data_IF_259961005701
#
_entry.id   IF_259961005701
#
_cell.length_a   1.000
_cell.length_b   1.000
_cell.length_c   1.000
_cell.angle_alpha   90.00
_cell.angle_beta   90.00
_cell.angle_gamma   90.00
#
_symmetry.space_group_name_H-M   'P 1'
#
loop_
_entity.id
_entity.type
_entity.pdbx_description
1 polymer ?
#
# COMPACT_ATOMS: atom_id res chain seq x y z
N UNK A 1 -24.67 -28.10 1.94
CA UNK A 1 -24.27 -27.26 3.18
C UNK A 1 -22.65 -27.73 2.95
N UNK A 2 -22.09 -26.17 2.86
CA UNK A 2 -20.43 -25.85 2.49
C UNK A 2 -19.73 -26.52 3.09
N UNK A 3 -18.77 -27.60 3.36
CA UNK A 3 -17.54 -27.53 4.16
C UNK A 3 -16.49 -26.26 4.68
N UNK A 4 -17.15 -25.97 5.82
CA UNK A 4 -16.94 -24.61 6.68
C UNK A 4 -15.99 -24.98 8.22
N UNK A 5 -14.98 -24.25 8.03
CA UNK A 5 -13.98 -24.97 9.33
C UNK A 5 -15.25 -25.45 10.34
N UNK A 6 -14.36 -26.26 11.22
CA UNK A 6 -14.67 -26.66 12.42
C UNK A 6 -15.04 -25.93 13.61
N UNK A 7 -14.86 -24.45 13.75
CA UNK A 7 -15.22 -23.65 14.62
C UNK A 7 -16.73 -23.55 14.23
N UNK A 8 -16.47 -22.86 12.57
CA UNK A 8 -17.61 -22.44 12.25
C UNK A 8 -18.62 -22.93 12.47
N UNK A 9 -18.80 -24.63 12.26
CA UNK A 9 -19.68 -25.96 11.80
C UNK A 9 -20.47 -25.68 13.20
N UNK A 10 -19.36 -26.14 14.45
CA UNK A 10 -19.92 -25.76 15.45
C UNK A 10 -20.97 -24.53 16.54
N UNK A 11 -20.34 -23.33 16.04
CA UNK A 11 -21.57 -22.20 15.79
C UNK A 11 -22.89 -22.21 15.07
N UNK A 12 -22.83 -22.92 14.41
CA UNK A 12 -24.02 -23.04 13.63
C UNK A 12 -25.22 -24.27 13.87
N UNK A 13 -24.11 -25.32 14.79
CA UNK A 13 -25.18 -26.26 15.25
C UNK A 13 -25.48 -25.99 16.86
N UNK A 14 -24.65 -25.35 17.53
CA UNK A 14 -25.03 -24.40 18.75
C UNK A 14 -26.05 -23.66 19.13
N UNK A 15 -26.30 -22.71 17.67
CA UNK A 15 -27.19 -22.03 17.59
C UNK A 15 -29.05 -22.44 17.07
N UNK A 16 -29.20 -23.92 16.87
CA UNK A 16 -30.30 -24.78 16.29
C UNK A 16 -30.80 -25.88 16.95
N UNK A 17 -29.42 -26.64 17.87
CA UNK A 17 -29.53 -27.60 18.82
C UNK A 17 -28.40 -28.05 19.97
N UNK A 18 -29.17 -28.01 20.97
CA UNK A 18 -28.76 -28.75 22.05
C UNK A 18 -29.05 -30.14 22.57
N UNK A 19 -28.13 -30.83 22.52
CA UNK A 19 -27.72 -32.24 23.27
C UNK A 19 -26.65 -32.92 24.44
N UNK A 20 -26.79 -33.55 25.05
CA UNK A 20 -25.55 -34.17 26.17
C UNK A 20 -25.30 -34.38 24.89
N UNK A 21 -23.53 -33.87 25.23
CA UNK A 21 -22.13 -34.46 24.24
C UNK A 21 -22.36 -34.07 22.75
N UNK A 22 -23.09 -33.29 22.26
CA UNK A 22 -23.15 -32.52 21.03
C UNK A 22 -21.82 -32.52 20.27
N UNK A 23 -21.18 -31.68 21.06
CA UNK A 23 -19.73 -31.40 20.54
C UNK A 23 -18.76 -32.51 20.31
N UNK A 24 -18.90 -33.58 20.60
CA UNK A 24 -18.09 -34.48 20.90
C UNK A 24 -18.76 -35.54 19.82
N UNK A 25 -19.65 -35.42 19.46
CA UNK A 25 -20.41 -35.99 18.30
C UNK A 25 -20.02 -35.81 17.20
N UNK A 26 -20.21 -34.22 17.27
CA UNK A 26 -19.90 -32.90 15.46
C UNK A 26 -18.22 -33.30 15.73
N UNK A 27 -17.50 -33.08 16.44
CA UNK A 27 -15.84 -33.25 16.74
C UNK A 27 -15.19 -34.57 15.75
N UNK A 28 -16.40 -35.97 16.07
CA UNK A 28 -16.27 -37.18 15.95
C UNK A 28 -16.70 -37.19 14.28
N UNK A 29 -17.79 -36.53 14.04
CA UNK A 29 -18.16 -36.38 12.66
C UNK A 29 -17.34 -35.92 11.33
N UNK A 30 -16.97 -34.55 12.30
CA UNK A 30 -15.99 -34.16 11.31
C UNK A 30 -14.27 -34.80 10.82
N UNK A 31 -14.23 -35.48 12.02
CA UNK A 31 -13.06 -35.98 12.06
C UNK A 31 -12.95 -37.33 10.99
N UNK A 32 -14.56 -37.72 10.59
CA UNK A 32 -14.52 -38.84 9.72
C UNK A 32 -15.25 -38.54 8.56
N UNK A 33 -15.03 -37.31 8.38
CA UNK A 33 -15.65 -37.15 6.76
C UNK A 33 -14.15 -36.59 6.30
N UNK A 34 -14.24 -37.33 5.24
CA UNK A 34 -12.91 -37.63 4.60
C UNK A 34 -13.03 -36.52 3.56
N UNK A 35 -14.03 -35.87 3.27
CA UNK A 35 -14.24 -34.24 2.19
C UNK A 35 -13.57 -33.57 3.29
N UNK A 36 -13.65 -32.82 4.36
CA UNK A 36 -13.38 -31.94 5.09
C UNK A 36 -12.13 -31.80 5.48
N UNK A 37 -11.70 -33.63 5.43
CA UNK A 37 -9.85 -33.82 6.05
C UNK A 37 -9.06 -33.44 4.80
N UNK A 38 -9.22 -33.45 3.45
CA UNK A 38 -8.81 -33.32 2.27
C UNK A 38 -9.24 -31.88 2.11
N UNK A 39 -9.92 -31.20 2.68
CA UNK A 39 -10.00 -29.77 2.13
C UNK A 39 -9.27 -28.97 3.51
N UNK A 40 -9.44 -29.38 4.56
CA UNK A 40 -8.48 -28.66 6.07
C UNK A 40 -7.88 -29.37 6.02
N UNK A 41 -6.29 -29.41 5.33
CA UNK A 41 -4.78 -30.11 6.09
C UNK A 41 -4.53 -28.84 6.94
N UNK A 42 -3.95 -29.83 7.98
CA UNK A 42 -3.38 -29.36 8.89
C UNK A 42 -2.40 -28.37 8.81
N UNK A 43 -2.13 -27.08 8.70
CA UNK A 43 -0.73 -26.71 8.17
C UNK A 43 0.15 -26.27 9.72
N UNK A 44 0.63 -27.41 10.30
CA UNK A 44 1.57 -27.86 11.23
C UNK A 44 3.06 -27.44 10.95
N UNK A 45 3.46 -26.40 10.67
CA UNK A 45 4.99 -25.98 10.91
C UNK A 45 5.03 -25.79 11.85
N UNK A 46 5.74 -25.53 13.02
CA UNK A 46 6.36 -25.30 13.95
C UNK A 46 7.16 -23.84 13.86
N UNK A 47 6.48 -22.71 14.07
CA UNK A 47 6.67 -21.26 13.87
C UNK A 47 8.00 -20.96 14.46
N UNK A 48 8.67 -20.27 13.42
CA UNK A 48 9.87 -19.91 13.61
C UNK A 48 9.98 -18.28 14.62
N UNK A 49 10.90 -18.53 15.47
CA UNK A 49 11.29 -17.35 16.01
C UNK A 49 10.88 -15.91 15.35
N UNK A 50 9.81 -15.36 16.18
CA UNK A 50 9.57 -13.82 15.45
C UNK A 50 11.05 -12.78 15.35
N UNK A 51 11.32 -12.50 14.29
CA UNK A 51 12.28 -11.54 14.32
C UNK A 51 11.39 -10.40 14.62
N UNK A 52 11.37 -9.24 16.14
CA UNK A 52 11.06 -8.57 16.60
C UNK A 52 11.74 -7.61 15.63
N UNK A 53 11.41 -6.37 14.60
CA UNK A 53 11.39 -5.01 14.45
C UNK A 53 11.37 -4.28 15.58
N UNK A 54 12.46 -3.34 15.76
CA UNK A 54 11.94 -2.13 17.13
C UNK A 54 11.05 -1.60 16.07
N UNK A 55 10.08 -0.71 16.86
CA UNK A 55 9.73 -0.10 16.72
C UNK A 55 9.99 1.48 15.56
N UNK A 56 10.08 1.95 15.06
CA UNK A 56 10.61 3.16 14.89
C UNK A 56 9.92 4.03 16.07
N UNK A 57 11.19 5.34 16.53
CA UNK A 57 10.80 6.28 17.21
C UNK A 57 10.83 7.75 16.58
N UNK A 58 10.98 7.58 15.02
CA UNK A 58 11.01 8.77 14.22
C UNK A 58 10.45 8.50 13.24
N UNK A 59 9.91 9.71 12.01
CA UNK A 59 9.65 9.21 10.99
C UNK A 59 10.80 9.25 10.79
N UNK A 60 10.73 8.26 9.03
CA UNK A 60 11.51 8.00 8.15
C UNK A 60 13.16 6.73 8.44
N UNK A 61 12.73 6.35 9.86
CA UNK A 61 13.46 5.77 9.98
C UNK A 61 13.89 4.20 9.67
N UNK A 62 12.27 3.55 9.82
CA UNK A 62 12.05 2.20 9.42
C UNK A 62 11.15 2.60 8.26
N UNK A 63 11.43 2.25 6.62
CA UNK A 63 10.58 2.00 5.93
C UNK A 63 10.41 0.88 5.43
N UNK A 64 9.32 0.49 4.36
CA UNK A 64 8.71 -0.38 4.02
C UNK A 64 9.20 -0.03 2.53
N UNK A 65 9.66 -0.46 1.49
CA UNK A 65 9.77 -0.23 -0.07
C UNK A 65 9.02 -1.59 -0.80
N UNK A 66 8.04 -1.39 -1.83
CA UNK A 66 7.81 -2.71 -2.75
C UNK A 66 7.28 -2.28 -4.50
N UNK A 67 7.52 -2.89 -5.05
CA UNK A 67 7.06 -2.69 -6.65
C UNK A 67 5.73 -2.94 -7.56
N UNK A 68 5.03 -1.65 -7.66
CA UNK A 68 3.48 -2.22 -8.34
C UNK A 68 4.09 -1.91 -9.59
N UNK A 69 3.83 -3.30 -10.22
CA UNK A 69 4.15 -3.49 -11.87
C UNK A 69 2.85 -3.88 -12.36
N UNK A 70 3.10 -4.46 -13.92
CA UNK A 70 2.27 -4.61 -14.65
C UNK A 70 0.54 -2.82 -14.92
N UNK A 71 1.42 -1.89 -14.40
CA UNK A 71 0.58 -0.73 -15.22
C UNK A 71 0.27 -0.57 -16.53
N UNK A 72 -0.58 -0.14 -17.13
CA UNK A 72 -0.59 0.50 -18.73
C UNK A 72 0.25 1.75 -18.88
N UNK A 73 1.40 1.69 -19.84
CA UNK A 73 2.38 2.76 -19.99
C UNK A 73 1.55 3.94 -20.12
N UNK A 74 1.94 4.85 -18.88
CA UNK A 74 1.35 6.39 -19.05
C UNK A 74 2.72 7.15 -19.19
N UNK A 75 1.99 8.68 -20.13
CA UNK A 75 2.74 9.52 -20.28
C UNK A 75 3.67 9.53 -21.29
N UNK A 76 4.20 10.56 -21.83
CA UNK A 76 5.45 10.72 -23.11
C UNK A 76 6.93 9.95 -22.18
N UNK A 77 6.84 9.45 -20.94
CA UNK A 77 8.07 8.70 -20.68
C UNK A 77 7.81 7.21 -20.69
N UNK A 78 6.56 6.56 -21.34
CA UNK A 78 6.16 5.37 -20.93
C UNK A 78 6.48 4.61 -19.38
N UNK A 79 5.59 5.26 -18.76
CA UNK A 79 6.01 4.72 -17.17
C UNK A 79 5.08 3.28 -16.85
N UNK A 80 5.62 2.76 -16.75
CA UNK A 80 4.81 1.01 -16.44
C UNK A 80 4.76 0.16 -14.77
N UNK A 81 5.37 1.33 -13.97
CA UNK A 81 5.55 0.87 -12.51
C UNK A 81 5.38 1.91 -11.41
N UNK A 82 5.15 1.15 -10.34
CA UNK A 82 5.43 2.97 -9.06
C UNK A 82 6.44 1.83 -8.58
N UNK A 83 7.22 2.66 -7.44
CA UNK A 83 8.29 2.27 -6.76
C UNK A 83 7.09 3.08 -5.76
N UNK A 84 6.65 2.30 -4.25
CA UNK A 84 6.21 2.42 -3.54
C UNK A 84 7.03 2.46 -1.83
N UNK A 85 7.00 3.75 -1.20
CA UNK A 85 7.71 3.42 -0.06
C UNK A 85 6.78 3.87 0.90
N UNK A 86 7.09 3.28 2.01
CA UNK A 86 5.77 3.82 3.13
C UNK A 86 6.38 3.62 4.37
N UNK A 87 6.49 4.84 4.92
CA UNK A 87 7.16 5.30 6.55
C UNK A 87 6.29 4.20 7.76
N UNK A 88 7.16 3.65 8.40
CA UNK A 88 6.70 2.91 9.58
C UNK A 88 6.00 3.51 10.40
N UNK A 89 6.54 4.56 10.66
CA UNK A 89 6.07 5.41 12.09
C UNK A 89 4.65 6.01 11.67
N UNK A 90 5.04 6.96 10.69
CA UNK A 90 3.38 8.38 10.13
C UNK A 90 2.65 7.09 9.53
N UNK A 91 3.21 6.35 8.53
CA UNK A 91 2.29 5.59 7.77
C UNK A 91 2.22 6.44 6.26
N UNK A 92 3.13 7.60 6.07
CA UNK A 92 3.17 8.60 5.09
C UNK A 92 4.26 7.25 4.04
N UNK A 93 3.04 7.61 2.91
CA UNK A 93 3.55 6.64 1.87
C UNK A 93 3.86 8.05 0.89
N UNK A 94 5.20 7.35 -0.44
CA UNK A 94 5.69 8.09 -1.28
C UNK A 94 5.29 7.17 -2.55
N UNK A 95 4.86 7.50 -3.55
CA UNK A 95 5.02 6.93 -4.86
C UNK A 95 5.78 7.41 -5.77
N UNK A 96 6.51 6.80 -6.56
CA UNK A 96 7.15 7.27 -7.57
C UNK A 96 6.97 6.59 -8.96
N UNK A 97 6.44 7.26 -9.75
CA UNK A 97 6.48 6.78 -11.47
C UNK A 97 7.89 6.02 -11.59
N UNK A 98 7.84 4.96 -12.33
CA UNK A 98 8.50 4.36 -12.76
C UNK A 98 8.88 3.58 -14.14
N UNK A 99 9.83 2.66 -14.36
CA UNK A 99 9.42 1.87 -15.20
C UNK A 99 9.97 0.40 -14.71
N UNK A 100 9.00 -0.77 -15.14
CA UNK A 100 9.50 -2.14 -14.38
C UNK A 100 11.03 -3.00 -14.78
N UNK A 101 11.75 -2.35 -15.84
CA UNK A 101 12.51 -2.47 -16.52
C UNK A 101 13.99 -1.44 -15.70
N UNK A 102 13.41 -1.07 -15.25
CA UNK A 102 14.88 0.11 -13.83
C UNK A 102 15.95 -1.00 -13.37
N UNK A 103 17.19 -0.63 -13.89
CA UNK A 103 18.06 -1.30 -13.13
C UNK A 103 18.15 -0.84 -11.35
N UNK A 104 18.60 -1.97 -10.96
CA UNK A 104 19.47 -1.37 -9.03
C UNK A 104 19.92 -0.35 -9.29
N UNK A 105 20.57 0.80 -10.12
CA UNK A 105 21.58 1.66 -9.67
C UNK A 105 20.24 3.12 -10.19
N UNK A 106 19.69 2.83 -11.15
CA UNK A 106 18.23 3.58 -11.55
C UNK A 106 17.18 3.97 -10.45
N UNK A 107 16.89 2.52 -9.45
CA UNK A 107 16.11 2.44 -8.53
C UNK A 107 16.76 3.30 -6.76
N UNK A 108 17.98 3.14 -7.42
CA UNK A 108 19.11 3.76 -6.19
C UNK A 108 19.08 5.37 -6.73
N UNK A 109 18.86 5.39 -7.78
CA UNK A 109 18.84 7.28 -8.15
C UNK A 109 17.78 7.94 -7.83
N UNK A 110 16.72 6.97 -8.19
CA UNK A 110 15.10 7.36 -8.12
C UNK A 110 14.92 7.62 -6.30
N UNK A 111 15.70 6.56 -5.79
CA UNK A 111 15.23 6.68 -3.89
C UNK A 111 16.07 8.03 -3.56
N UNK A 112 17.46 7.83 -4.01
CA UNK A 112 18.39 9.34 -3.68
C UNK A 112 17.28 10.64 -4.04
N UNK A 113 17.29 10.87 -5.19
CA UNK A 113 16.47 12.31 -5.73
C UNK A 113 14.60 12.35 -4.87
N UNK A 114 14.48 11.60 -4.50
CA UNK A 114 12.56 11.48 -3.94
C UNK A 114 12.70 11.60 -2.15
N UNK A 115 13.71 10.20 -2.09
CA UNK A 115 13.36 9.83 -0.76
C UNK A 115 14.52 10.63 0.60
N UNK A 116 15.82 10.30 0.07
CA UNK A 116 16.94 10.81 0.80
C UNK A 116 16.98 11.84 1.01
N UNK A 117 16.91 13.04 -0.32
CA UNK A 117 16.93 14.36 -0.11
C UNK A 117 16.00 15.08 0.46
N UNK A 118 14.96 14.34 0.57
CA UNK A 118 13.97 14.93 1.45
C UNK A 118 13.21 14.58 3.18
N UNK A 119 13.73 13.12 3.09
CA UNK A 119 13.58 12.99 4.60
C UNK A 119 15.00 12.16 5.02
N UNK A 120 15.74 12.06 4.82
CA UNK A 120 17.21 11.36 5.03
C UNK A 120 17.23 10.22 5.02
N UNK A 121 18.63 9.30 5.01
CA UNK A 121 18.78 8.12 5.63
C UNK A 121 18.06 7.16 6.31
N UNK A 122 17.35 6.14 5.69
CA UNK A 122 16.58 5.65 6.80
C UNK A 122 17.43 4.53 7.80
N UNK A 123 17.40 4.59 8.86
CA UNK A 123 18.05 3.16 9.64
C UNK A 123 17.77 1.44 8.74
N UNK A 124 16.78 1.26 8.91
CA UNK A 124 16.06 -0.29 8.27
C UNK A 124 14.99 0.09 6.89
N UNK A 125 15.68 -0.72 6.15
CA UNK A 125 15.01 -0.84 4.91
C UNK A 125 14.32 -1.96 4.78
N UNK A 126 13.19 -2.25 4.72
CA UNK A 126 12.36 -3.77 4.41
C UNK A 126 11.90 -3.48 3.03
N UNK A 127 12.02 -4.53 2.36
CA UNK A 127 11.78 -4.74 0.95
C UNK A 127 11.07 -6.54 0.39
N UNK A 128 10.73 -6.78 -0.52
CA UNK A 128 10.80 -8.05 -1.04
C UNK A 128 11.39 -8.16 -1.16
N UNK A 129 12.05 -9.59 -1.81
CA UNK A 129 13.01 -10.36 -2.48
C UNK A 129 13.23 -10.15 -4.08
N UNK A 130 12.26 -8.49 -3.72
CA UNK A 130 12.86 -8.47 -5.98
C UNK A 130 14.39 -8.15 -5.87
N UNK A 131 14.65 -8.43 -7.24
CA UNK A 131 16.02 -8.59 -7.60
C UNK A 131 17.08 -7.18 -7.55
N UNK A 132 16.07 -6.53 -7.82
CA UNK A 132 17.19 -5.31 -7.62
C UNK A 132 17.11 -4.78 -6.45
N UNK A 133 17.05 -5.31 -5.15
CA UNK A 133 16.78 -4.88 -3.40
C UNK A 133 17.77 -6.28 -3.39
N UNK A 134 18.38 -7.25 -3.99
CA UNK A 134 19.09 -8.20 -4.10
C UNK A 134 20.32 -7.83 -4.48
N UNK A 135 20.50 -6.87 -5.38
CA UNK A 135 21.87 -6.71 -6.12
C UNK A 135 22.88 -6.19 -5.45
N UNK A 136 23.63 -6.63 -5.86
CA UNK A 136 25.63 -5.97 -4.84
C UNK A 136 25.14 -4.37 -5.05
N UNK A 137 25.22 -4.21 -5.68
CA UNK A 137 24.88 -2.39 -6.25
C UNK A 137 24.01 -1.56 -4.92
N UNK A 138 22.79 -2.66 -4.88
CA UNK A 138 22.05 -1.75 -3.74
C UNK A 138 22.37 -2.33 -2.38
N UNK A 139 23.09 -3.80 -2.24
CA UNK A 139 23.71 -3.71 -0.86
C UNK A 139 24.55 -3.60 -0.41
N UNK A 140 25.51 -2.92 -1.45
CA UNK A 140 26.81 -1.92 -1.05
C UNK A 140 26.79 -0.64 -0.84
N UNK A 141 25.72 -0.21 -1.91
CA UNK A 141 25.68 0.69 -0.92
C UNK A 141 24.84 1.28 0.16
N UNK A 142 23.43 0.71 0.51
CA UNK A 142 23.04 0.57 1.96
C UNK A 142 24.31 0.22 3.00
N UNK A 143 24.68 -0.70 3.01
CA UNK A 143 26.04 -1.32 3.49
C UNK A 143 26.91 0.24 4.04
N UNK A 144 27.06 1.17 2.64
CA UNK A 144 28.27 2.30 2.93
C UNK A 144 27.12 3.50 3.60
N UNK A 145 25.80 3.56 3.49
CA UNK A 145 25.10 4.38 4.40
C UNK A 145 24.71 4.10 5.82
N UNK A 146 24.95 2.73 6.20
CA UNK A 146 25.08 2.28 7.24
C UNK A 146 23.28 1.79 7.54
N UNK A 147 22.52 1.27 6.64
CA UNK A 147 21.00 1.20 6.64
C UNK A 147 20.99 -0.47 6.47
N UNK A 148 20.37 -0.70 7.30
CA UNK A 148 20.02 -2.05 7.53
C UNK A 148 18.97 -2.33 6.74
N UNK A 149 19.05 -3.38 5.67
CA UNK A 149 18.19 -4.41 4.97
C UNK A 149 17.40 -5.37 5.03
N UNK A 150 16.49 -5.26 5.45
CA UNK A 150 15.46 -6.63 5.84
C UNK A 150 14.46 -7.34 4.70
N UNK A 151 15.02 -8.04 4.47
CA UNK A 151 13.98 -8.67 3.15
C UNK A 151 13.12 -9.68 3.62
N UNK A 152 11.64 -9.24 3.35
CA UNK A 152 10.21 -9.69 3.95
C UNK A 152 11.01 -11.17 3.25
N UNK A 153 10.21 -12.42 3.99
CA UNK A 153 10.20 -13.83 3.67
C UNK A 153 8.39 -13.45 2.62
N UNK A 154 8.64 -13.71 1.46
CA UNK A 154 7.15 -14.19 0.92
C UNK A 154 6.35 -14.82 2.05
N UNK A 155 5.17 -14.37 2.34
CA UNK A 155 4.48 -15.56 3.54
C UNK A 155 4.57 -15.30 4.64
N UNK A 156 4.92 -14.64 5.76
CA UNK A 156 5.12 -14.41 6.90
C UNK A 156 4.56 -13.74 7.39
N UNK A 157 3.16 -14.22 8.07
CA UNK A 157 2.38 -12.85 8.59
C UNK A 157 2.54 -13.05 10.21
N UNK A 158 3.59 -12.76 10.61
CA UNK A 158 3.96 -13.14 11.88
C UNK A 158 4.48 -11.54 12.48
N UNK A 159 4.84 -10.57 12.05
CA UNK A 159 4.68 -9.42 12.98
C UNK A 159 4.13 -8.01 12.21
N UNK A 160 3.19 -7.94 12.71
CA UNK A 160 2.15 -6.54 12.64
C UNK A 160 1.84 -7.08 11.16
N UNK A 161 0.82 -8.08 10.70
CA UNK A 161 0.39 -7.80 8.93
C UNK A 161 0.30 -6.20 8.52
N UNK A 162 0.35 -5.35 9.25
CA UNK A 162 0.19 -3.69 9.12
C UNK A 162 0.95 -3.30 8.10
N UNK A 163 2.33 -3.60 7.40
CA UNK A 163 2.85 -2.77 6.34
C UNK A 163 2.15 -3.67 5.47
N UNK A 164 2.39 -5.01 5.66
CA UNK A 164 1.99 -5.61 4.61
C UNK A 164 0.13 -5.15 3.81
N UNK A 165 -0.41 -5.45 4.23
CA UNK A 165 -2.44 -4.60 4.60
C UNK A 165 -1.86 -3.54 4.09
N UNK A 166 -1.10 -2.60 4.39
CA UNK A 166 -0.95 -1.49 4.09
C UNK A 166 -0.23 -1.08 2.41
N UNK A 167 0.60 -2.28 2.05
CA UNK A 167 0.76 -2.15 1.13
C UNK A 167 0.20 -2.84 -0.23
N UNK A 168 -0.60 -3.82 0.42
CA UNK A 168 -1.78 -4.13 -0.73
C UNK A 168 -2.97 -3.13 -0.90
N UNK A 169 -3.15 -2.64 0.34
CA UNK A 169 -4.40 -1.74 0.15
C UNK A 169 -3.72 -0.37 -1.03
N UNK A 170 -2.43 0.24 -0.52
CA UNK A 170 -2.02 1.23 -1.80
C UNK A 170 -1.96 0.36 -3.11
N UNK A 171 -1.56 -1.09 -3.19
CA UNK A 171 -1.26 -1.46 -4.40
C UNK A 171 -3.08 -1.75 -5.53
N UNK A 172 -3.84 -1.67 -4.73
CA UNK A 172 -5.67 -1.87 -5.01
C UNK A 172 -5.80 -0.28 -5.49
N UNK A 173 -5.03 0.85 -4.82
CA UNK A 173 -5.73 2.15 -5.00
C UNK A 173 -5.04 2.53 -6.74
N UNK A 174 -3.83 2.24 -6.35
CA UNK A 174 -3.00 2.42 -7.59
C UNK A 174 -4.00 1.60 -9.05
N UNK A 175 -3.97 0.35 -9.13
CA UNK A 175 -4.21 -0.35 -10.14
C UNK A 175 -5.82 0.30 -10.15
N UNK A 176 -6.54 0.47 -9.16
CA UNK A 176 -7.90 1.16 -9.59
C UNK A 176 -7.83 2.52 -10.52
N UNK A 177 -6.57 3.43 -9.74
CA UNK A 177 -6.51 5.12 -10.25
C UNK A 177 -5.76 4.73 -11.72
N UNK A 178 -5.19 3.63 -11.79
CA UNK A 178 -4.11 3.37 -13.37
C UNK A 178 -5.67 2.76 -13.95
N UNK A 179 -6.00 1.92 -13.97
CA UNK A 179 -7.54 1.26 -14.58
C UNK A 179 -8.36 2.01 -15.04
N UNK A 180 -8.95 2.71 -14.23
CA UNK A 180 -9.91 3.99 -14.43
C UNK A 180 -9.90 4.50 -15.98
N UNK A 181 -8.54 4.56 -16.70
CA UNK A 181 -8.21 5.82 -17.93
C UNK A 181 -8.27 6.86 -17.32
N UNK A 182 -7.91 7.30 -16.16
CA UNK A 182 -7.91 8.43 -16.12
C UNK A 182 -6.37 9.21 -16.56
N UNK A 183 -7.95 10.13 -18.05
CA UNK A 183 -7.32 11.09 -19.02
C UNK A 183 -7.58 11.85 -18.32
N UNK A 184 -6.89 13.24 -18.35
CA UNK A 184 -7.38 14.44 -18.46
C UNK A 184 -6.86 15.54 -20.05
N UNK A 185 -7.42 16.19 -21.10
CA UNK A 185 -7.07 16.54 -22.04
C UNK A 185 -6.99 18.26 -21.82
N UNK A 186 -5.88 19.02 -22.25
CA UNK A 186 -5.85 20.37 -21.74
C UNK A 186 -6.35 20.62 -23.09
N UNK A 187 -6.66 22.37 -23.47
CA UNK A 187 -6.74 23.39 -24.41
C UNK A 187 -5.89 23.04 -25.25
N UNK A 188 -4.58 22.73 -24.58
CA UNK A 188 -3.46 22.57 -25.99
C UNK A 188 -2.89 21.37 -26.62
N UNK A 189 -3.73 19.91 -26.39
CA UNK A 189 -4.15 19.02 -26.59
C UNK A 189 -3.23 17.72 -25.67
N UNK A 190 -2.97 17.99 -24.99
CA UNK A 190 -1.91 17.41 -24.02
C UNK A 190 -2.59 16.22 -22.94
N UNK A 191 -2.36 15.42 -23.14
CA UNK A 191 -2.70 13.88 -21.98
C UNK A 191 -2.34 13.98 -20.90
N UNK A 192 -2.77 14.53 -19.72
CA UNK A 192 -2.62 14.04 -18.95
C UNK A 192 -3.37 12.95 -18.02
N UNK A 193 -2.05 12.06 -17.48
CA UNK A 193 -2.86 10.79 -17.31
C UNK A 193 -2.67 10.44 -15.68
N UNK A 194 -2.42 8.77 -15.04
CA UNK A 194 -1.94 8.57 -13.88
C UNK A 194 -0.87 8.95 -12.96
N UNK A 195 0.24 9.16 -14.62
CA UNK A 195 1.74 9.49 -13.88
C UNK A 195 1.90 10.63 -13.48
N UNK A 196 0.95 12.22 -14.09
CA UNK A 196 0.97 13.42 -14.03
C UNK A 196 -0.07 13.02 -12.77
N UNK A 197 -0.96 12.84 -12.28
CA UNK A 197 -1.91 13.12 -11.58
C UNK A 197 -1.45 12.26 -9.74
N UNK A 198 -0.90 11.52 -10.26
CA UNK A 198 -0.11 10.57 -9.11
C UNK A 198 0.15 11.38 -7.66
N UNK A 199 0.37 12.58 -7.78
CA UNK A 199 0.53 13.53 -6.60
C UNK A 199 -0.84 13.76 -5.83
N UNK A 200 -1.75 13.67 -6.30
CA UNK A 200 -3.03 13.84 -6.04
C UNK A 200 -3.66 12.38 -4.95
N UNK A 201 -3.21 11.18 -5.45
CA UNK A 201 -3.64 10.24 -4.63
C UNK A 201 -2.40 10.15 -3.41
N UNK A 202 -1.34 10.76 -3.75
CA UNK A 202 -0.21 10.80 -2.66
C UNK A 202 -0.98 11.43 -1.66
N UNK A 203 -1.42 13.17 -1.73
CA UNK A 203 -1.54 13.48 -0.89
C UNK A 203 -2.91 13.62 -0.62
N UNK A 204 -4.03 13.12 -1.06
CA UNK A 204 -5.21 12.46 -0.46
C UNK A 204 -5.09 11.37 0.68
N UNK A 205 -4.54 10.48 0.49
CA UNK A 205 -3.40 9.15 0.91
C UNK A 205 -3.06 9.89 2.69
N UNK A 206 -2.24 10.38 2.03
CA UNK A 206 -1.58 11.22 3.23
C UNK A 206 -2.02 12.33 4.19
N UNK A 207 -3.59 12.87 3.87
CA UNK A 207 -4.32 13.75 4.28
C UNK A 207 -5.19 13.09 5.39
N UNK A 208 -5.58 11.99 4.34
CA UNK A 208 -6.80 10.87 5.39
C UNK A 208 -6.17 10.39 6.93
N UNK A 209 -7.23 10.60 7.39
CA UNK A 209 -7.13 9.67 8.66
C UNK A 209 -7.18 7.86 8.71
N UNK A 210 -6.05 7.76 9.41
CA UNK A 210 -5.45 6.18 9.22
C UNK A 210 -6.17 5.65 10.61
N UNK A 211 -6.96 4.56 10.80
CA UNK A 211 -7.40 3.98 11.77
C UNK A 211 -6.32 3.09 13.00
N UNK A 212 -4.99 3.27 12.34
CA UNK A 212 -3.95 2.20 12.73
C UNK A 212 -3.23 3.37 14.17
N UNK A 213 -3.24 4.65 13.56
CA UNK A 213 -2.28 5.74 14.00
C UNK A 213 -3.67 7.03 14.93
N UNK A 214 -5.16 6.75 14.32
CA UNK A 214 -6.16 7.72 14.75
C UNK A 214 -5.73 9.05 14.16
N UNK A 215 -4.48 9.45 13.39
CA UNK A 215 -3.82 10.65 13.04
C UNK A 215 -4.17 10.48 11.24
N UNK A 216 -3.64 11.56 10.26
CA UNK A 216 -3.41 11.68 9.22
C UNK A 216 -2.24 11.29 9.10
N UNK A 217 -1.08 10.68 8.08
CA UNK A 217 -0.02 10.34 8.16
C UNK A 217 0.63 11.75 7.79
N UNK A 218 0.15 12.62 7.27
CA UNK A 218 0.79 13.98 7.14
C UNK A 218 0.79 14.71 8.21
N UNK A 219 0.07 14.69 9.31
CA UNK A 219 0.04 15.07 10.31
C UNK A 219 1.13 14.42 11.18
N UNK A 220 1.29 13.06 11.66
CA UNK A 220 2.26 12.85 12.26
C UNK A 220 3.83 12.62 11.76
N UNK A 221 3.56 12.97 10.27
CA UNK A 221 4.99 12.97 10.03
C UNK A 221 5.78 14.09 9.94
N UNK A 222 4.44 15.31 9.41
CA UNK A 222 5.41 17.41 9.60
C UNK A 222 4.83 17.59 10.26
N UNK A 223 4.09 17.26 11.44
CA UNK A 223 3.35 18.07 12.31
C UNK A 223 1.46 19.32 11.78
N UNK A 224 2.03 18.98 10.75
CA UNK A 224 0.57 19.68 9.92
C UNK A 224 -0.11 18.89 9.13
N UNK A 225 -1.47 19.18 8.40
CA UNK A 225 -1.91 18.77 7.05
C UNK A 225 -1.77 19.50 6.26
N UNK A 226 -1.04 19.29 4.92
CA UNK A 226 -1.43 20.35 3.87
C UNK A 226 -2.50 20.01 3.48
N UNK A 227 -3.04 21.94 3.44
CA UNK A 227 -4.29 22.57 2.87
C UNK A 227 -4.27 21.85 1.48
N UNK A 228 -5.46 21.45 1.26
CA UNK A 228 -5.64 20.83 -0.18
C UNK A 228 -6.62 21.72 -1.43
N UNK A 229 -6.49 21.66 -2.33
CA UNK A 229 -6.90 22.84 -3.36
C UNK A 229 -8.15 23.05 -3.08
N UNK A 230 -9.26 22.02 -2.26
CA UNK A 230 -10.31 21.95 -2.08
C UNK A 230 -10.95 22.56 -0.90
N UNK A 231 -9.87 22.92 0.07
CA UNK A 231 -10.12 23.85 1.46
C UNK A 231 -10.04 25.25 0.77
N UNK A 232 -9.47 25.76 0.18
CA UNK A 232 -9.43 27.91 -0.36
C UNK A 232 -9.77 27.25 -1.51
N UNK A 233 -10.68 26.77 -1.79
CA UNK A 233 -11.46 27.77 -3.49
C UNK A 233 -11.87 28.75 -3.19
N UNK A 234 -11.40 29.69 -3.94
CA UNK A 234 -12.11 31.39 -4.25
C UNK A 234 -13.32 31.10 -5.11
N UNK A 235 -14.67 30.75 -4.39
CA UNK A 235 -15.23 30.83 -5.56
C UNK A 235 -16.03 31.48 -6.47
N UNK A 236 -15.78 33.10 -6.20
CA UNK A 236 -15.61 34.17 -6.89
C UNK A 236 -14.28 34.39 -6.97
N UNK A 237 -13.50 34.04 -8.25
CA UNK A 237 -12.31 34.47 -8.86
C UNK A 237 -13.07 35.18 -10.13
N UNK A 238 -13.25 36.56 -10.23
CA UNK A 238 -13.90 37.15 -11.48
C UNK A 238 -12.79 37.22 -12.65
N UNK A 239 -11.92 36.81 -12.93
CA UNK A 239 -11.01 36.68 -13.84
C UNK A 239 -9.86 35.19 -13.63
N UNK A 240 -9.73 34.04 -13.97
CA UNK A 240 -9.06 33.27 -13.74
C UNK A 240 -8.05 32.91 -15.04
N UNK A 241 -6.71 32.62 -15.41
CA UNK A 241 -6.03 32.58 -16.59
C UNK A 241 -6.71 31.48 -17.03
N UNK A 242 -7.17 31.17 -18.68
CA UNK A 242 -7.40 29.38 -18.83
C UNK A 242 -6.63 28.34 -18.37
N UNK A 243 -5.62 28.35 -18.32
CA UNK A 243 -4.32 27.22 -18.14
C UNK A 243 -4.25 27.00 -16.65
N UNK A 244 -4.71 28.16 -15.67
CA UNK A 244 -4.99 28.00 -14.13
C UNK A 244 -6.03 27.61 -13.64
N UNK A 245 -7.29 28.05 -14.62
CA UNK A 245 -8.43 26.75 -14.28
C UNK A 245 -8.21 26.19 -15.29
N UNK A 246 -7.50 25.24 -15.85
CA UNK A 246 -7.74 24.10 -16.55
C UNK A 246 -6.71 23.03 -15.86
N UNK A 247 -5.49 23.32 -14.53
CA UNK A 247 -4.72 22.86 -14.52
C UNK A 247 -5.80 22.59 -12.61
N UNK A 248 -6.57 23.64 -12.31
CA UNK A 248 -7.17 23.17 -11.21
C UNK A 248 -8.29 22.19 -11.63
N UNK A 249 -8.99 21.92 -12.59
CA UNK A 249 -9.57 20.89 -13.13
C UNK A 249 -9.20 19.38 -13.12
N UNK A 250 -8.17 19.85 -13.82
CA UNK A 250 -7.50 18.33 -13.85
C UNK A 250 -6.93 18.17 -12.07
N UNK A 251 -6.60 18.86 -11.74
CA UNK A 251 -5.97 18.46 -10.20
C UNK A 251 -7.81 17.52 -9.24
N UNK A 252 -8.74 18.70 -9.77
CA UNK A 252 -9.70 18.43 -8.67
C UNK A 252 -10.10 17.06 -9.11
N UNK A 253 -10.14 16.34 -10.32
CA UNK A 253 -10.59 15.50 -10.97
C UNK A 253 -9.61 13.73 -10.35
N UNK A 254 -8.34 14.60 -10.26
CA UNK A 254 -6.97 13.79 -9.65
C UNK A 254 -7.76 13.28 -8.52
N UNK A 255 -8.02 13.94 -7.51
CA UNK A 255 -8.40 14.19 -5.54
C UNK A 255 -9.80 13.50 -6.09
N UNK A 256 -10.46 13.81 -6.55
CA UNK A 256 -12.06 12.98 -6.85
C UNK A 256 -12.15 11.81 -7.15
N UNK A 257 -11.04 11.12 -7.78
CA UNK A 257 -10.52 9.90 -8.31
C UNK A 257 -9.73 8.44 -7.46
N UNK A 258 -9.08 9.91 -6.71
CA UNK A 258 -8.05 9.23 -5.75
C UNK A 258 -9.08 8.93 -4.49
N UNK A 259 -9.50 9.60 -4.11
CA UNK A 259 -10.65 9.83 -2.86
C UNK A 259 -11.64 8.21 -3.07
N UNK A 260 -12.05 8.40 -4.22
CA UNK A 260 -13.12 6.96 -4.51
C UNK A 260 -12.33 5.79 -4.73
N UNK A 261 -10.89 6.08 -5.23
CA UNK A 261 -9.68 4.69 -4.96
C UNK A 261 -9.85 4.01 -3.40
N UNK A 262 -9.11 5.30 -2.82
CA UNK A 262 -9.05 4.91 -1.66
C UNK A 262 -10.66 4.49 -1.22
N UNK A 263 -11.77 5.16 -0.79
CA UNK A 263 -12.68 4.59 -0.33
C UNK A 263 -13.41 2.96 -0.73
N UNK A 264 -12.75 2.46 -2.05
CA UNK A 264 -13.37 1.75 -2.52
C UNK A 264 -12.64 0.43 -1.95
N UNK A 265 -11.18 0.54 -2.12
CA UNK A 265 -9.94 -0.18 -1.14
C UNK A 265 -9.91 -0.20 0.47
N UNK A 266 -10.59 0.32 0.53
CA UNK A 266 -10.81 0.45 2.23
C UNK A 266 -11.91 -0.48 2.43
N UNK A 267 -13.48 -0.73 1.53
CA UNK A 267 -14.27 -1.36 1.37
C UNK A 267 -13.74 -2.55 0.79
N UNK A 268 -12.98 -3.21 0.09
CA UNK A 268 -12.64 -4.33 -0.44
C UNK A 268 -11.60 -4.92 0.48
N UNK A 269 -10.68 -4.48 1.72
CA UNK A 269 -10.16 -4.98 2.42
C UNK A 269 -10.66 -4.67 4.25
N UNK A 270 -11.94 -4.83 4.16
CA UNK A 270 -12.46 -4.71 5.29
C UNK A 270 -12.64 -6.40 5.57
#
# INVERSE_FOLDING_TARGET
MGHMSQERTKERVASKAWFPKWEEALSEYINTCERFQTANRKHGMKYGQIQHIEEPKHPWETINIYWVTGLFPGCNGNFNAFLIIVDSFSKSVRCLPCHKEDTAMDTALLFWNNIISTCGVPKIIISDRDPKFTSEVWTSLYDILGTKLLLSTTYHPQTDGLPERMMQTMEDILRRFCAYGMEYKDHEGYTHDWVTLQPAVQLTYNTIQHSTIGKSPSLVEKGWNPLLPVDHLKRNLLASHPTAKEFHDMWKKGCDTAAKCIAQAKEYNK
#
